data_IF_124844570314
#
_entry.id   IF_124844570314
#
_cell.length_a   1.000
_cell.length_b   1.000
_cell.length_c   1.000
_cell.angle_alpha   90.00
_cell.angle_beta   90.00
_cell.angle_gamma   90.00
#
_symmetry.space_group_name_H-M   'P 1'
#
loop_
_entity.id
_entity.type
_entity.pdbx_description
1 polymer ?
#
# COMPACT_ATOMS: atom_id res chain seq x y z
N UNK A 1 48.07 15.13 7.86
CA UNK A 1 47.13 14.14 7.51
C UNK A 1 46.00 14.66 8.34
N UNK A 2 46.07 15.16 9.18
CA UNK A 2 44.57 15.53 9.91
C UNK A 2 43.85 16.91 9.56
N UNK A 3 44.60 17.65 8.73
CA UNK A 3 43.82 18.74 7.95
C UNK A 3 43.12 18.64 7.28
N UNK A 4 43.21 17.21 6.49
CA UNK A 4 42.50 17.02 5.10
C UNK A 4 40.99 16.28 5.67
N UNK A 5 41.09 15.56 6.66
CA UNK A 5 40.30 14.63 7.45
C UNK A 5 39.52 15.44 8.19
N UNK A 6 39.47 16.51 8.97
CA UNK A 6 38.63 17.53 9.27
C UNK A 6 38.06 18.94 8.58
N UNK A 7 38.74 18.79 7.53
CA UNK A 7 37.81 19.57 6.18
C UNK A 7 37.20 18.39 5.29
N UNK A 8 37.21 16.89 5.38
CA UNK A 8 36.23 16.02 4.64
C UNK A 8 35.42 16.17 5.49
N UNK A 9 35.08 16.26 7.04
CA UNK A 9 34.47 15.80 8.38
C UNK A 9 33.33 16.98 8.23
N UNK A 10 34.16 18.29 8.12
CA UNK A 10 33.37 20.08 8.10
C UNK A 10 32.42 19.82 7.02
N UNK A 11 33.28 19.48 5.63
CA UNK A 11 32.04 19.11 4.49
C UNK A 11 30.76 18.11 4.47
N UNK A 12 31.31 17.25 4.55
CA UNK A 12 30.46 15.98 4.83
C UNK A 12 29.24 16.31 5.60
N UNK A 13 29.45 16.43 6.58
CA UNK A 13 28.51 16.92 8.21
C UNK A 13 27.78 18.56 8.04
N UNK A 14 28.08 19.16 7.26
CA UNK A 14 27.92 20.61 7.46
C UNK A 14 26.34 20.35 6.86
N UNK A 15 25.14 20.86 7.73
CA UNK A 15 24.28 21.34 7.52
C UNK A 15 23.57 22.29 7.08
N UNK A 16 22.73 21.71 6.31
CA UNK A 16 21.86 22.54 4.78
C UNK A 16 20.81 22.67 5.55
N UNK A 17 20.15 23.65 5.13
CA UNK A 17 18.58 23.99 5.62
C UNK A 17 17.94 24.17 4.18
N UNK A 18 17.05 23.50 3.68
CA UNK A 18 16.08 23.56 2.47
C UNK A 18 14.32 23.72 3.23
N UNK A 19 13.88 24.98 3.42
CA UNK A 19 12.82 25.19 4.11
C UNK A 19 12.82 25.06 5.41
N UNK A 20 12.09 24.20 5.98
CA UNK A 20 11.88 23.49 7.52
C UNK A 20 12.90 22.26 7.11
N UNK A 21 12.98 21.77 6.05
CA UNK A 21 13.94 20.33 6.59
C UNK A 21 15.75 21.03 6.38
N UNK A 22 16.33 20.38 7.50
CA UNK A 22 17.61 20.38 8.01
C UNK A 22 18.21 18.66 7.11
N UNK A 23 19.02 18.96 6.60
CA UNK A 23 20.23 17.79 5.64
C UNK A 23 21.36 18.09 5.78
N UNK A 24 22.07 16.61 6.06
CA UNK A 24 23.96 16.87 5.52
C UNK A 24 24.04 16.35 4.62
N UNK A 25 25.14 16.95 4.12
CA UNK A 25 25.86 16.91 2.52
C UNK A 25 26.08 15.56 2.32
N UNK A 26 26.42 14.44 3.22
CA UNK A 26 26.38 13.30 3.23
C UNK A 26 24.54 12.37 2.66
N UNK A 27 23.74 13.00 3.28
CA UNK A 27 22.01 12.63 2.89
C UNK A 27 21.95 12.86 1.67
N UNK A 28 22.39 14.34 1.34
CA UNK A 28 22.58 15.16 -0.32
C UNK A 28 23.16 14.06 -1.09
N UNK A 29 24.39 13.84 -0.88
CA UNK A 29 25.33 12.63 -1.67
C UNK A 29 24.64 11.42 -1.78
N UNK A 30 24.19 10.78 -0.92
CA UNK A 30 24.10 9.46 -0.56
C UNK A 30 22.61 9.47 -1.97
N UNK A 31 21.25 10.73 -1.53
CA UNK A 31 20.16 11.02 -2.15
C UNK A 31 20.67 10.72 -3.82
N UNK A 32 21.71 11.45 -4.10
CA UNK A 32 22.28 11.74 -5.53
C UNK A 32 22.28 10.22 -5.99
N UNK A 33 23.56 9.27 -5.82
CA UNK A 33 24.11 8.47 -5.90
C UNK A 33 23.22 7.23 -5.93
N UNK A 34 21.94 7.09 -4.76
CA UNK A 34 20.87 5.92 -4.94
C UNK A 34 20.11 6.74 -6.16
N UNK A 35 19.84 8.22 -6.43
CA UNK A 35 18.97 8.40 -7.66
C UNK A 35 19.83 7.66 -9.10
N UNK A 36 21.31 8.14 -9.04
CA UNK A 36 21.84 7.30 -10.34
C UNK A 36 21.92 5.74 -10.58
N UNK A 37 22.27 5.07 -9.72
CA UNK A 37 22.13 3.71 -9.34
C UNK A 37 20.77 3.14 -9.66
N UNK A 38 19.37 4.04 -9.31
CA UNK A 38 18.38 3.08 -9.92
C UNK A 38 17.49 3.94 -11.13
N UNK A 39 18.45 4.96 -11.81
CA UNK A 39 18.19 4.93 -13.12
C UNK A 39 19.14 4.39 -13.59
N UNK A 40 20.01 3.56 -13.65
CA UNK A 40 21.11 2.42 -14.15
C UNK A 40 20.66 1.44 -14.43
N UNK A 41 19.73 0.97 -13.09
CA UNK A 41 19.21 0.00 -13.08
C UNK A 41 17.58 -0.03 -13.86
N UNK A 42 17.37 0.82 -14.59
CA UNK A 42 16.11 0.84 -15.08
C UNK A 42 17.19 0.84 -17.06
N UNK A 43 18.00 0.97 -17.19
CA UNK A 43 18.38 1.39 -18.46
C UNK A 43 19.17 0.24 -18.56
N UNK A 44 19.67 -0.83 -17.74
CA UNK A 44 20.33 -1.90 -17.76
C UNK A 44 19.63 -3.09 -18.53
N UNK A 45 18.10 -3.13 -18.96
CA UNK A 45 17.08 -4.57 -19.17
C UNK A 45 16.69 -3.97 -20.97
N UNK A 46 18.16 -4.46 -21.79
CA UNK A 46 18.05 -4.05 -23.08
C UNK A 46 16.74 -4.35 -24.01
N UNK A 47 16.59 -5.46 -23.59
CA UNK A 47 15.02 -6.09 -24.20
C UNK A 47 14.00 -5.22 -24.17
N UNK A 48 13.77 -4.36 -23.39
CA UNK A 48 12.55 -3.43 -22.88
C UNK A 48 12.07 -2.33 -24.02
N UNK A 49 13.53 -1.88 -24.64
CA UNK A 49 13.64 -0.42 -25.04
C UNK A 49 13.94 0.33 -24.61
N UNK A 50 13.54 1.89 -24.32
CA UNK A 50 13.53 2.65 -23.30
C UNK A 50 13.12 3.11 -22.53
N UNK A 51 12.97 2.74 -21.34
CA UNK A 51 12.02 3.05 -20.22
C UNK A 51 11.12 4.23 -20.62
N UNK A 52 9.66 4.09 -20.35
CA UNK A 52 9.07 5.07 -20.69
C UNK A 52 9.09 6.29 -19.46
N UNK A 53 9.72 7.10 -19.78
CA UNK A 53 9.90 8.60 -19.06
C UNK A 53 8.84 8.74 -18.24
N UNK A 54 7.35 8.73 -18.30
CA UNK A 54 6.26 9.22 -17.17
C UNK A 54 6.37 8.20 -16.31
N UNK A 55 6.70 7.12 -16.40
CA UNK A 55 6.63 5.76 -15.72
C UNK A 55 7.84 5.96 -14.48
N UNK A 56 9.08 6.70 -15.08
CA UNK A 56 10.24 6.99 -14.56
C UNK A 56 10.16 7.20 -13.74
N UNK A 57 9.82 8.78 -13.84
CA UNK A 57 9.14 10.21 -13.36
C UNK A 57 8.12 9.72 -12.03
N UNK A 58 7.12 8.78 -12.46
CA UNK A 58 6.42 8.40 -11.35
C UNK A 58 6.35 7.82 -10.68
N UNK A 59 7.66 6.46 -10.48
CA UNK A 59 8.03 5.80 -9.67
C UNK A 59 9.82 6.96 -9.37
N UNK A 60 10.41 7.87 -9.57
CA UNK A 60 10.75 8.58 -8.59
C UNK A 60 10.60 9.63 -7.39
N UNK A 61 8.84 9.73 -8.64
CA UNK A 61 8.11 10.81 -7.35
C UNK A 61 7.66 9.79 -5.95
N UNK A 62 7.42 8.66 -6.50
CA UNK A 62 6.33 7.79 -5.27
C UNK A 62 7.62 7.51 -4.31
N UNK A 63 8.48 7.53 -4.81
CA UNK A 63 10.09 7.39 -3.82
C UNK A 63 10.49 8.34 -2.93
N UNK A 64 10.14 9.56 -3.67
CA UNK A 64 10.29 10.77 -2.64
C UNK A 64 9.16 11.04 -1.79
N UNK A 65 7.90 10.70 -2.42
CA UNK A 65 6.81 11.10 -1.61
C UNK A 65 6.85 9.62 -0.03
N UNK A 66 6.78 8.98 -0.56
CA UNK A 66 6.92 7.59 0.36
C UNK A 66 8.16 8.37 1.56
N UNK A 67 9.48 8.40 0.86
CA UNK A 67 10.28 8.82 1.89
C UNK A 67 10.03 10.86 2.94
N UNK A 68 9.33 11.18 2.11
CA UNK A 68 8.39 12.44 3.00
C UNK A 68 7.55 11.87 3.93
N UNK A 69 6.95 10.90 3.69
CA UNK A 69 5.66 10.35 4.45
C UNK A 69 6.14 9.66 5.51
N UNK A 70 7.38 9.05 6.30
CA UNK A 70 8.28 8.31 6.20
C UNK A 70 8.91 9.25 7.33
N UNK A 71 9.20 10.39 6.67
CA UNK A 71 10.30 11.10 7.70
C UNK A 71 9.64 11.87 8.96
N UNK A 72 8.21 12.20 8.08
CA UNK A 72 7.04 12.86 8.88
C UNK A 72 6.17 11.82 10.03
N UNK A 73 6.03 10.67 10.01
CA UNK A 73 5.53 9.51 10.63
C UNK A 73 6.66 9.40 11.40
N UNK A 74 7.72 9.33 11.39
CA UNK A 74 8.96 9.08 12.48
C UNK A 74 9.71 10.11 13.06
N UNK A 75 9.92 11.14 12.74
CA UNK A 75 10.40 12.53 12.79
C UNK A 75 11.91 12.57 12.36
N UNK A 76 12.31 11.42 12.04
CA UNK A 76 13.89 11.10 11.36
C UNK A 76 14.09 11.25 9.83
N UNK A 77 14.81 12.34 9.49
CA UNK A 77 14.75 12.42 7.99
C UNK A 77 15.69 10.87 7.04
N UNK A 78 16.90 10.37 8.52
CA UNK A 78 17.60 9.26 7.70
C UNK A 78 16.74 8.09 6.99
N UNK A 79 15.56 7.75 8.18
CA UNK A 79 14.51 6.88 7.77
C UNK A 79 13.96 7.25 6.36
N UNK A 80 13.02 8.39 6.54
CA UNK A 80 12.88 8.75 5.31
C UNK A 80 13.89 8.37 4.10
N UNK A 81 15.00 8.96 3.98
CA UNK A 81 16.38 8.81 2.93
C UNK A 81 16.23 7.16 2.61
N UNK A 82 16.47 6.16 4.36
CA UNK A 82 16.23 4.74 3.55
C UNK A 82 15.02 4.48 2.75
N UNK A 83 13.61 5.10 3.01
CA UNK A 83 12.33 4.54 2.26
C UNK A 83 12.85 5.04 0.96
N UNK A 84 12.77 6.23 0.67
CA UNK A 84 13.54 6.85 -0.33
C UNK A 84 14.58 5.91 -1.33
N UNK A 85 15.39 4.91 -0.95
CA UNK A 85 16.47 4.41 -1.35
C UNK A 85 16.12 3.11 -1.85
N UNK A 86 15.07 2.51 -0.85
CA UNK A 86 14.82 0.89 -0.55
C UNK A 86 14.06 0.89 -2.17
N UNK A 87 12.83 1.79 -2.21
CA UNK A 87 11.94 1.86 -3.77
C UNK A 87 12.75 2.39 -4.81
N UNK A 88 13.99 3.06 -4.89
CA UNK A 88 14.49 3.08 -6.06
C UNK A 88 15.33 1.98 -6.14
N UNK A 89 15.44 1.17 -5.71
CA UNK A 89 16.52 -0.24 -5.75
C UNK A 89 15.76 -1.88 -5.78
N UNK A 90 14.44 -1.53 -5.35
CA UNK A 90 13.65 -2.46 -4.99
C UNK A 90 13.02 -3.51 -6.44
N UNK A 91 13.73 -4.61 -6.57
CA UNK A 91 13.45 -5.18 -7.59
C UNK A 91 11.73 -5.58 -8.34
N UNK A 92 10.86 -5.66 -7.53
CA UNK A 92 9.70 -5.02 -7.63
C UNK A 92 8.79 -4.35 -8.29
N UNK A 93 9.83 -3.09 -8.12
CA UNK A 93 9.56 -1.75 -8.76
C UNK A 93 10.42 -1.77 -9.98
N UNK A 94 11.37 -2.22 -10.31
CA UNK A 94 12.11 -1.86 -11.64
C UNK A 94 11.71 -3.03 -12.60
N UNK A 95 10.95 -4.12 -12.01
CA UNK A 95 10.75 -4.90 -12.99
C UNK A 95 9.28 -4.21 -13.39
N UNK A 96 8.32 -3.81 -12.81
CA UNK A 96 7.04 -3.43 -12.91
C UNK A 96 7.00 -2.31 -13.61
N UNK A 97 7.84 -1.47 -13.94
CA UNK A 97 8.37 -0.48 -14.82
C UNK A 97 8.42 -0.45 -16.19
N UNK A 98 10.11 -1.58 -15.75
CA UNK A 98 10.99 -1.41 -16.84
C UNK A 98 11.10 -2.60 -17.84
N UNK A 99 9.97 -3.60 -17.13
CA UNK A 99 10.08 -4.71 -17.94
C UNK A 99 8.40 -4.94 -18.52
N UNK A 100 7.51 -4.66 -17.33
CA UNK A 100 6.56 -5.03 -17.62
C UNK A 100 5.50 -3.48 -18.13
N UNK A 101 6.15 -2.29 -17.89
CA UNK A 101 5.15 -1.01 -18.48
C UNK A 101 4.21 -0.52 -18.04
N UNK A 102 3.93 -1.34 -16.43
CA UNK A 102 2.76 -1.01 -15.96
C UNK A 102 2.67 0.33 -15.24
N UNK A 103 1.31 0.42 -15.39
CA UNK A 103 0.95 2.23 -14.53
C UNK A 103 0.78 2.33 -12.85
N UNK A 104 1.06 0.84 -12.48
CA UNK A 104 0.83 0.50 -11.42
C UNK A 104 1.76 1.60 -10.09
N UNK A 105 2.92 2.07 -10.83
CA UNK A 105 3.48 3.21 -10.08
C UNK A 105 2.97 4.41 -10.21
N UNK A 106 2.14 4.74 -10.88
CA UNK A 106 1.03 5.67 -11.00
C UNK A 106 -0.06 5.88 -10.36
N UNK A 107 -0.56 5.05 -9.89
CA UNK A 107 -1.52 4.56 -9.20
C UNK A 107 -0.79 4.93 -7.26
N UNK A 108 0.35 4.23 -7.47
CA UNK A 108 0.95 4.02 -5.76
C UNK A 108 1.38 5.13 -5.58
N UNK A 109 1.84 6.25 -6.72
CA UNK A 109 2.06 7.70 -6.12
C UNK A 109 1.04 8.29 -5.41
N UNK A 110 -0.52 8.26 -6.07
CA UNK A 110 -1.61 9.04 -5.56
C UNK A 110 -2.67 8.14 -4.52
N UNK A 111 -2.08 6.60 -4.69
CA UNK A 111 -1.86 6.74 -3.03
C UNK A 111 -1.20 7.20 -2.00
N UNK A 112 -0.20 7.13 -2.12
CA UNK A 112 0.97 7.32 -0.80
C UNK A 112 0.43 9.49 -0.93
N UNK A 113 0.05 10.00 -2.32
CA UNK A 113 0.15 11.33 -1.98
C UNK A 113 -1.71 11.34 -1.14
N UNK A 114 -2.06 10.52 -1.15
CA UNK A 114 -3.99 10.51 -0.88
C UNK A 114 -3.43 10.06 1.12
N UNK A 115 -2.24 9.55 1.52
CA UNK A 115 -2.01 8.97 2.58
C UNK A 115 -1.38 10.32 3.35
N UNK A 116 -1.01 11.02 2.37
CA UNK A 116 -0.34 12.01 2.69
C UNK A 116 -0.89 13.51 3.63
N UNK A 117 -2.34 13.83 2.27
CA UNK A 117 -3.50 14.71 2.67
C UNK A 117 -4.07 13.89 3.96
N UNK A 118 -4.35 12.96 4.23
CA UNK A 118 -5.05 12.65 5.13
C UNK A 118 -4.03 12.34 6.38
N UNK A 119 -2.70 12.21 7.03
CA UNK A 119 -1.93 12.25 7.51
C UNK A 119 -2.15 14.21 7.75
N UNK A 120 -1.59 14.96 6.76
CA UNK A 120 -1.73 16.47 7.12
C UNK A 120 -3.16 17.01 7.69
N UNK A 121 -4.22 16.09 7.92
CA UNK A 121 -5.67 16.74 8.47
C UNK A 121 -6.56 17.05 7.18
N UNK A 122 -6.13 17.36 5.98
CA UNK A 122 -6.55 17.27 4.24
C UNK A 122 -7.29 16.80 3.90
N UNK A 123 -8.27 16.17 5.22
CA UNK A 123 -9.20 14.85 3.95
C UNK A 123 -10.40 15.13 3.13
N UNK A 124 -10.35 16.38 2.93
CA UNK A 124 -11.12 16.17 1.27
C UNK A 124 -10.04 15.54 -0.21
N UNK A 125 -8.88 16.42 0.47
CA UNK A 125 -7.97 15.67 -0.52
C UNK A 125 -7.67 14.33 -1.20
N UNK A 126 -7.50 13.81 0.22
CA UNK A 126 -7.76 12.02 0.63
C UNK A 126 -9.06 12.15 -0.17
N UNK A 127 -9.85 12.22 -0.01
CA UNK A 127 -11.33 11.70 -0.56
C UNK A 127 -11.11 11.78 -2.32
N UNK A 128 -10.76 13.02 -2.91
CA UNK A 128 -10.66 13.06 -3.88
C UNK A 128 -9.86 12.25 -4.81
N UNK A 129 -8.64 11.89 -4.22
CA UNK A 129 -7.44 11.23 -4.77
C UNK A 129 -8.13 9.67 -4.69
N UNK A 130 -8.49 9.04 -3.25
CA UNK A 130 -9.11 8.34 -3.32
C UNK A 130 -10.17 8.09 -3.98
N UNK A 131 -11.11 8.96 -4.38
CA UNK A 131 -11.93 8.76 -5.96
C UNK A 131 -11.29 8.32 -7.19
N UNK A 132 -10.36 9.53 -7.37
CA UNK A 132 -10.07 9.26 -8.74
C UNK A 132 -9.53 7.42 -8.51
N UNK A 133 -8.44 7.19 -7.98
CA UNK A 133 -8.14 5.79 -7.62
C UNK A 133 -9.15 4.33 -8.00
N UNK A 134 -9.92 4.67 -7.12
CA UNK A 134 -11.24 3.51 -7.27
C UNK A 134 -11.70 4.36 -8.92
N UNK A 135 -12.26 4.52 -9.47
CA UNK A 135 -12.60 5.11 -10.40
C UNK A 135 -11.82 4.71 -11.62
N UNK A 136 -10.38 4.32 -11.37
CA UNK A 136 -9.48 4.34 -12.22
C UNK A 136 -9.07 2.47 -11.88
N UNK A 137 -8.93 1.70 -10.66
CA UNK A 137 -8.74 0.32 -10.84
C UNK A 137 -9.27 -0.26 -9.29
N UNK A 138 -10.66 -1.00 -9.61
CA UNK A 138 -10.66 -1.91 -8.26
C UNK A 138 -9.99 -1.95 -7.28
N UNK A 139 -8.64 -2.26 -7.35
CA UNK A 139 -7.70 -3.22 -6.34
C UNK A 139 -7.56 -1.33 -5.60
N UNK A 140 -8.07 -0.92 -5.38
CA UNK A 140 -7.97 0.15 -4.36
C UNK A 140 -9.28 0.22 -3.47
N UNK A 141 -9.86 -0.92 -3.73
CA UNK A 141 -11.28 -1.16 -3.21
C UNK A 141 -10.94 -0.90 -1.66
N UNK A 142 -9.69 -1.46 -1.08
CA UNK A 142 -9.03 -1.60 0.52
C UNK A 142 -9.45 0.32 0.92
N UNK A 143 -9.26 1.10 -0.13
CA UNK A 143 -9.07 2.72 0.49
C UNK A 143 -10.79 2.69 1.09
N UNK A 144 -11.81 1.90 0.39
CA UNK A 144 -13.33 2.26 0.58
C UNK A 144 -13.40 1.80 2.33
N UNK A 145 -12.56 0.36 2.34
CA UNK A 145 -13.15 -0.24 3.65
C UNK A 145 -12.10 0.52 4.69
N UNK A 146 -10.78 1.08 4.41
CA UNK A 146 -10.27 2.07 5.49
C UNK A 146 -11.07 3.83 5.83
N UNK A 147 -11.70 4.23 4.59
CA UNK A 147 -12.66 4.98 4.81
C UNK A 147 -13.89 4.92 5.92
N UNK A 148 -14.41 3.48 5.62
CA UNK A 148 -15.55 3.61 6.91
C UNK A 148 -15.12 3.31 8.12
N UNK A 149 -13.71 3.00 8.20
CA UNK A 149 -13.42 2.47 9.87
C UNK A 149 -13.23 3.94 10.05
N UNK A 150 -12.32 4.80 9.58
CA UNK A 150 -12.26 6.32 10.04
C UNK A 150 -13.24 7.06 9.78
N UNK A 151 -14.53 6.57 8.96
CA UNK A 151 -15.51 7.56 9.41
C UNK A 151 -16.10 7.12 10.65
N UNK A 152 -15.96 6.13 10.96
CA UNK A 152 -16.63 5.30 12.67
C UNK A 152 -15.89 6.06 13.60
N UNK A 153 -14.60 6.78 14.15
CA UNK A 153 -13.80 7.13 14.66
C UNK A 153 -13.77 8.61 14.38
N UNK A 154 -14.86 8.75 13.68
CA UNK A 154 -14.90 10.97 13.09
C UNK A 154 -13.48 10.85 12.82
N UNK A 155 -12.73 10.35 12.02
CA UNK A 155 -11.53 10.55 10.98
C UNK A 155 -11.84 11.32 9.73
N UNK A 156 -13.17 10.83 9.28
CA UNK A 156 -13.56 11.51 8.42
C UNK A 156 -15.31 12.15 8.37
N UNK A 157 -15.59 12.76 7.83
CA UNK A 157 -17.34 13.68 7.24
C UNK A 157 -18.07 12.15 6.66
N UNK A 158 -19.23 12.44 7.09
CA UNK A 158 -20.44 11.46 5.98
C UNK A 158 -20.13 11.57 4.58
N UNK A 159 -20.25 13.05 4.25
CA UNK A 159 -20.44 13.35 2.63
C UNK A 159 -19.27 12.59 1.91
N UNK A 160 -17.67 12.59 2.56
CA UNK A 160 -16.54 12.45 2.18
C UNK A 160 -16.64 10.66 1.88
N UNK A 161 -17.09 9.90 2.61
CA UNK A 161 -17.21 8.74 3.28
C UNK A 161 -18.44 8.40 1.88
N UNK A 162 -19.39 8.84 1.33
CA UNK A 162 -20.45 8.81 0.59
C UNK A 162 -19.91 8.77 -0.30
N UNK A 163 -18.78 10.43 -1.02
CA UNK A 163 -18.19 9.90 -1.84
C UNK A 163 -17.51 9.05 -2.98
N UNK A 164 -16.97 8.27 -1.43
CA UNK A 164 -15.83 6.88 -1.69
C UNK A 164 -16.79 5.77 -1.60
N UNK A 165 -18.22 5.36 -1.36
CA UNK A 165 -19.04 3.97 -1.34
C UNK A 165 -19.25 4.37 -2.63
N UNK A 166 -20.19 5.65 -3.54
CA UNK A 166 -20.23 5.75 -4.12
C UNK A 166 -19.48 5.32 -5.60
N UNK A 167 -18.42 6.08 -5.87
CA UNK A 167 -17.13 5.84 -6.47
C UNK A 167 -16.98 4.39 -6.75
N UNK A 168 -16.55 3.70 -5.27
CA UNK A 168 -16.28 2.65 -5.11
C UNK A 168 -17.24 1.49 -5.60
N UNK A 169 -18.43 1.84 -4.99
CA UNK A 169 -19.67 1.00 -5.78
C UNK A 169 -19.87 0.92 -7.33
N UNK A 170 -19.26 1.77 -7.90
CA UNK A 170 -19.72 2.20 -9.34
C UNK A 170 -18.63 1.70 -9.77
N UNK A 171 -17.33 1.28 -9.50
CA UNK A 171 -16.53 0.38 -10.10
C UNK A 171 -16.61 -0.54 -9.67
N UNK A 172 -16.77 -1.38 -8.88
CA UNK A 172 -16.92 -2.52 -8.64
C UNK A 172 -18.17 -3.44 -9.49
N UNK A 173 -19.07 -2.81 -9.53
CA UNK A 173 -19.88 -2.88 -10.38
C UNK A 173 -19.92 -3.03 -11.98
N UNK A 174 -18.57 -1.78 -12.56
CA UNK A 174 -18.45 -2.07 -13.62
C UNK A 174 -17.41 -3.10 -13.82
N UNK A 175 -16.35 -3.23 -13.37
CA UNK A 175 -15.54 -4.42 -12.86
C UNK A 175 -15.72 -5.64 -12.74
N UNK A 176 -17.41 -5.99 -12.20
CA UNK A 176 -17.68 -6.91 -12.06
C UNK A 176 -18.45 -7.95 -13.27
N UNK A 177 -18.99 -6.78 -13.86
CA UNK A 177 -19.54 -6.57 -15.04
C UNK A 177 -18.64 -7.44 -16.71
N UNK A 178 -17.29 -6.45 -15.97
CA UNK A 178 -16.45 -6.72 -17.19
C UNK A 178 -15.50 -8.40 -17.10
N UNK A 179 -15.40 -8.46 -15.92
CA UNK A 179 -15.27 -9.91 -15.14
C UNK A 179 -15.77 -11.25 -15.88
N UNK A 180 -17.12 -10.51 -15.41
CA UNK A 180 -17.81 -11.96 -16.33
C UNK A 180 -18.37 -12.09 -17.35
N UNK A 181 -18.59 -10.57 -18.27
CA UNK A 181 -18.70 -10.55 -19.79
C UNK A 181 -17.31 -10.94 -20.59
N UNK A 182 -15.79 -10.84 -19.92
CA UNK A 182 -15.01 -11.24 -20.88
C UNK A 182 -14.66 -12.80 -21.38
N UNK A 183 -15.56 -14.02 -20.44
CA UNK A 183 -14.75 -15.53 -20.59
C UNK A 183 -13.76 -15.75 -20.49
N UNK A 184 -13.23 -15.23 -19.50
CA UNK A 184 -11.72 -15.68 -19.22
C UNK A 184 -11.46 -16.88 -18.66
N UNK A 185 -10.38 -17.39 -18.99
CA UNK A 185 -10.32 -19.03 -19.39
C UNK A 185 -9.62 -19.28 -17.99
N UNK A 186 -9.28 -17.79 -16.75
CA UNK A 186 -8.47 -18.26 -15.29
C UNK A 186 -9.22 -17.36 -14.79
N UNK A 187 -9.02 -18.36 -13.24
CA UNK A 187 -9.67 -17.50 -12.30
C UNK A 187 -8.66 -15.90 -11.71
N UNK A 188 -7.12 -16.09 -12.22
CA UNK A 188 -6.21 -15.28 -11.80
C UNK A 188 -5.34 -15.20 -12.36
N UNK A 189 -4.33 -14.21 -12.55
CA UNK A 189 -3.40 -13.74 -13.61
C UNK A 189 -1.92 -13.19 -12.81
N UNK A 190 -1.52 -14.45 -12.54
CA UNK A 190 0.41 -14.34 -11.89
C UNK A 190 0.07 -13.89 -11.02
N UNK A 191 -0.81 -13.42 -9.56
CA UNK A 191 -1.19 -13.33 -8.47
C UNK A 191 -1.81 -14.70 -7.34
N UNK A 192 -0.66 -14.27 -6.51
CA UNK A 192 -0.74 -15.68 -5.61
C UNK A 192 -1.97 -15.14 -4.64
N UNK A 193 -3.18 -15.76 -4.93
CA UNK A 193 -4.57 -15.66 -4.09
C UNK A 193 -5.20 -17.25 -4.08
N UNK A 194 -6.27 -17.07 -3.30
CA UNK A 194 -7.10 -18.48 -2.77
C UNK A 194 -7.32 -19.24 -4.02
N UNK A 195 -7.50 -18.64 -5.46
CA UNK A 195 -7.48 -19.57 -6.62
C UNK A 195 -6.14 -20.31 -6.99
N UNK A 196 -5.41 -19.87 -6.91
CA UNK A 196 -4.09 -20.94 -7.08
C UNK A 196 -4.50 -21.88 -5.85
N UNK A 197 -5.28 -22.07 -5.22
CA UNK A 197 -5.23 -23.25 -3.84
C UNK A 197 -6.39 -23.86 -4.85
N UNK A 198 -7.13 -23.29 -4.88
CA UNK A 198 -8.93 -24.20 -5.54
C UNK A 198 -9.04 -24.63 -6.59
N UNK A 199 -7.90 -23.91 -7.57
CA UNK A 199 -7.83 -24.11 -8.90
C UNK A 199 -7.88 -23.25 -9.78
N UNK A 200 -7.16 -22.94 -10.52
CA UNK A 200 -7.09 -21.91 -11.30
C UNK A 200 -7.71 -21.50 -12.89
N UNK A 201 -8.08 -23.10 -13.38
CA UNK A 201 -8.99 -22.73 -14.30
C UNK A 201 -10.25 -22.27 -14.25
N UNK A 202 -10.94 -21.66 -14.93
CA UNK A 202 -12.25 -21.71 -15.14
C UNK A 202 -13.00 -22.35 -15.74
N UNK A 203 -14.08 -22.73 -15.82
CA UNK A 203 -15.01 -23.66 -16.17
C UNK A 203 -15.16 -23.26 -17.62
N UNK A 204 -14.37 -23.47 -19.10
CA UNK A 204 -14.73 -23.62 -20.38
C UNK A 204 -15.93 -23.39 -20.58
N UNK A 205 -16.29 -22.21 -20.99
CA UNK A 205 -18.35 -21.93 -22.21
C UNK A 205 -19.29 -21.29 -20.70
N UNK A 206 -19.12 -21.09 -19.44
CA UNK A 206 -19.70 -20.67 -19.11
C UNK A 206 -19.95 -18.81 -19.20
N UNK A 207 -21.18 -18.32 -19.56
CA UNK A 207 -20.82 -16.77 -19.44
C UNK A 207 -20.42 -16.30 -18.00
N UNK A 208 -20.60 -17.33 -16.69
CA UNK A 208 -19.93 -17.00 -15.41
C UNK A 208 -19.30 -18.06 -14.57
N UNK A 209 -18.29 -18.01 -14.52
CA UNK A 209 -17.49 -18.99 -13.76
C UNK A 209 -18.11 -19.10 -12.76
N UNK A 210 -19.25 -20.27 -11.77
CA UNK A 210 -19.22 -20.37 -10.74
C UNK A 210 -19.01 -20.18 -9.41
N UNK A 211 -17.14 -20.53 -9.69
CA UNK A 211 -16.17 -20.42 -8.61
C UNK A 211 -15.79 -18.98 -8.77
N UNK A 212 -15.72 -18.55 -9.37
CA UNK A 212 -15.12 -16.63 -9.33
C UNK A 212 -16.48 -16.35 -8.72
N UNK A 213 -17.56 -16.60 -9.32
CA UNK A 213 -18.64 -15.70 -8.78
C UNK A 213 -19.00 -15.93 -7.23
N UNK A 214 -19.32 -17.05 -6.95
CA UNK A 214 -19.09 -17.64 -5.63
C UNK A 214 -18.14 -16.91 -4.86
N UNK A 215 -16.81 -16.74 -5.10
CA UNK A 215 -15.50 -16.36 -4.35
C UNK A 215 -15.87 -15.05 -4.51
N UNK A 216 -16.71 -14.36 -5.47
CA UNK A 216 -16.24 -13.06 -5.13
C UNK A 216 -17.77 -11.83 -4.69
N UNK A 217 -18.84 -13.16 -4.11
CA UNK A 217 -19.78 -12.95 -3.12
C UNK A 217 -19.15 -12.98 -1.58
N UNK A 218 -18.41 -14.22 -1.58
CA UNK A 218 -17.85 -14.84 -0.32
C UNK A 218 -16.69 -13.56 0.38
N UNK A 219 -15.59 -12.96 -1.27
CA UNK A 219 -14.89 -12.00 -0.58
C UNK A 219 -15.17 -10.84 -0.13
N UNK A 220 -16.76 -10.25 -0.93
CA UNK A 220 -17.05 -9.11 -0.43
C UNK A 220 -17.95 -9.00 0.92
N UNK A 221 -18.44 -10.27 1.56
CA UNK A 221 -18.91 -10.22 2.52
C UNK A 221 -17.91 -10.61 3.73
N UNK A 222 -16.86 -11.19 3.43
CA UNK A 222 -15.66 -11.33 4.15
C UNK A 222 -14.75 -9.71 4.58
N UNK A 223 -14.97 -9.17 3.49
CA UNK A 223 -14.28 -7.39 4.10
C UNK A 223 -15.27 -6.88 4.37
N UNK A 224 -16.78 -7.16 4.28
CA UNK A 224 -17.68 -6.38 5.05
C UNK A 224 -17.66 -6.71 6.77
N UNK A 225 -17.39 -8.24 6.91
CA UNK A 225 -17.61 -8.63 7.86
C UNK A 225 -16.27 -7.78 8.78
N UNK A 226 -14.79 -7.98 8.26
CA UNK A 226 -13.14 -7.45 8.50
C UNK A 226 -14.35 -5.62 8.97
N UNK A 227 -15.07 -5.17 8.49
CA UNK A 227 -15.06 -3.58 8.75
C UNK A 227 -15.82 -3.66 9.68
N UNK A 228 -17.28 -4.73 9.94
CA UNK A 228 -17.71 -4.11 10.81
C UNK A 228 -17.09 -4.86 12.31
N UNK A 229 -15.95 -5.86 12.29
CA UNK A 229 -15.25 -5.97 13.38
C UNK A 229 -14.39 -4.85 13.68
N UNK A 230 -13.73 -4.33 13.24
CA UNK A 230 -12.98 -3.15 13.28
C UNK A 230 -13.95 -2.06 13.54
N UNK A 231 -14.77 -1.90 13.29
CA UNK A 231 -15.74 -0.96 13.99
C UNK A 231 -16.40 -1.16 15.32
N UNK A 232 -16.25 -2.35 15.85
CA UNK A 232 -16.80 -2.66 16.94
C UNK A 232 -15.68 -2.56 18.07
N UNK A 233 -14.33 -2.31 17.86
CA UNK A 233 -13.22 -2.38 18.34
C UNK A 233 -12.64 -0.83 19.37
N UNK A 234 -11.71 -0.90 20.36
CA UNK A 234 -11.68 0.33 20.73
C UNK A 234 -10.25 0.85 20.50
N UNK A 235 -10.23 1.67 19.28
CA UNK A 235 -9.00 2.17 18.22
C UNK A 235 -8.82 3.62 18.92
N UNK A 236 -7.79 3.82 18.92
CA UNK A 236 -6.62 4.95 18.78
C UNK A 236 -6.63 5.97 17.94
N UNK A 237 -7.58 5.79 16.98
CA UNK A 237 -7.40 5.80 15.77
C UNK A 237 -7.30 7.75 15.45
N UNK A 238 -7.67 8.38 16.26
CA UNK A 238 -7.75 9.67 16.12
C UNK A 238 -7.57 10.50 17.94
N UNK A 239 -6.45 11.25 17.69
CA UNK A 239 -6.51 12.41 19.35
C UNK A 239 -6.94 13.39 18.42
N UNK A 240 -7.92 14.07 19.74
CA UNK A 240 -8.16 15.39 20.03
C UNK A 240 -6.94 16.10 20.14
N UNK A 241 -6.86 17.18 19.08
CA UNK A 241 -5.58 18.22 19.80
C UNK A 241 -6.29 19.29 20.22
N UNK A 242 -5.35 19.66 21.37
CA UNK A 242 -5.40 20.69 22.59
C UNK A 242 -5.61 22.32 21.78
N UNK A 243 -6.18 22.97 21.99
CA UNK A 243 -6.97 24.08 21.20
C UNK A 243 -5.30 24.91 21.73
N UNK A 244 -5.03 24.49 22.81
CA UNK A 244 -3.65 25.21 23.23
C UNK A 244 -2.33 25.70 21.87
N UNK A 245 -2.46 24.72 21.13
CA UNK A 245 -1.00 24.33 20.47
C UNK A 245 -0.99 25.30 19.19
N UNK A 246 0.12 25.54 18.96
CA UNK A 246 0.47 26.38 17.74
C UNK A 246 -0.01 25.84 16.16
N UNK A 247 -0.11 24.63 16.41
CA UNK A 247 -0.11 23.89 15.50
C UNK A 247 -1.66 23.48 15.05
N UNK A 248 -2.34 24.18 16.06
CA UNK A 248 -3.67 23.97 15.80
C UNK A 248 -4.18 24.45 15.00
N UNK A 249 -3.83 25.69 14.55
CA UNK A 249 -4.86 26.62 13.85
C UNK A 249 -4.47 25.70 12.18
N UNK A 250 -3.33 25.19 11.80
CA UNK A 250 -3.02 24.48 10.41
C UNK A 250 -4.00 23.33 10.21
N UNK A 251 -4.88 22.65 11.29
CA UNK A 251 -5.47 21.37 11.26
C UNK A 251 -6.75 22.12 11.50
N UNK A 252 -7.18 21.96 10.00
CA UNK A 252 -8.73 22.68 10.05
C UNK A 252 -9.94 21.64 10.66
N UNK A 253 -9.61 20.22 11.65
CA UNK A 253 -10.55 19.47 12.22
C UNK A 253 -10.79 19.27 13.50
N UNK A 254 -8.91 19.98 13.82
CA UNK A 254 -9.32 19.70 15.72
C UNK A 254 -8.54 18.24 15.81
N UNK A 255 -8.76 17.33 14.96
CA UNK A 255 -8.61 15.87 14.92
C UNK A 255 -6.82 14.94 14.18
N UNK A 256 -6.33 14.59 14.99
CA UNK A 256 -5.12 14.16 14.31
C UNK A 256 -5.26 12.40 13.99
N UNK A 257 -5.11 12.21 13.04
CA UNK A 257 -5.11 10.57 12.54
C UNK A 257 -3.78 9.72 12.78
N UNK A 258 -4.24 8.59 13.80
CA UNK A 258 -2.71 8.40 13.77
C UNK A 258 -2.05 6.92 12.10
N UNK A 259 -1.14 7.33 11.92
CA UNK A 259 -1.07 6.68 10.26
C UNK A 259 -0.29 5.38 10.88
N UNK A 260 0.14 4.87 11.52
CA UNK A 260 0.55 3.93 11.50
C UNK A 260 -0.71 2.34 11.55
N UNK A 261 -1.82 2.39 12.34
CA UNK A 261 -2.72 1.69 12.46
C UNK A 261 -3.79 1.75 10.94
N UNK A 262 -3.91 2.89 10.09
CA UNK A 262 -4.35 3.09 8.60
C UNK A 262 -3.27 2.54 8.01
N UNK A 263 -1.91 2.63 7.80
CA UNK A 263 -1.45 1.43 7.05
C UNK A 263 -1.55 0.50 7.04
N UNK A 264 -1.71 -0.02 8.33
CA UNK A 264 -2.22 -1.82 8.49
C UNK A 264 -3.59 -2.15 8.24
N UNK A 265 -4.09 -1.52 8.54
CA UNK A 265 -6.15 -1.47 8.03
C UNK A 265 -5.41 -1.55 6.23
N UNK A 266 -5.26 -0.09 5.15
CA UNK A 266 -4.96 -0.72 3.84
C UNK A 266 -4.49 -1.08 3.71
N UNK A 267 -2.86 -1.99 4.53
CA UNK A 267 -2.15 -3.37 3.95
C UNK A 267 -3.45 -4.63 4.17
N UNK A 268 -4.08 -4.72 5.01
CA UNK A 268 -4.96 -5.69 5.17
C UNK A 268 -6.00 -5.63 4.52
N UNK A 269 -6.50 -5.26 4.41
CA UNK A 269 -8.20 -4.56 3.59
C UNK A 269 -7.68 -5.00 1.98
N UNK A 270 -6.58 -4.14 1.38
CA UNK A 270 -6.09 -4.43 0.22
C UNK A 270 -5.60 -5.47 0.36
N UNK A 271 -4.83 -6.42 0.32
CA UNK A 271 -4.27 -7.59 0.71
C UNK A 271 -5.46 -8.60 1.12
N UNK A 272 -6.47 -8.90 2.00
CA UNK A 272 -7.77 -8.80 1.75
C UNK A 272 -8.65 -8.98 0.45
N UNK A 273 -8.83 -8.33 0.28
CA UNK A 273 -9.63 -7.94 -1.65
C UNK A 273 -8.72 -8.67 -2.69
N UNK A 274 -7.21 -8.71 -2.44
CA UNK A 274 -6.31 -9.15 -3.97
C UNK A 274 -6.13 -10.72 -3.26
N UNK A 275 -6.34 -11.39 -2.39
CA UNK A 275 -6.28 -12.98 -2.15
C UNK A 275 -7.78 -13.22 -2.19
N UNK A 276 -9.25 -12.57 -1.83
CA UNK A 276 -10.33 -13.25 -1.79
C UNK A 276 -11.11 -13.17 -3.30
N UNK A 277 -11.08 -11.76 -4.08
CA UNK A 277 -11.33 -11.90 -4.98
C UNK A 277 -10.46 -11.97 -6.32
N UNK A 278 -11.14 -12.76 -7.68
CA UNK A 278 -11.01 -13.49 -8.59
C UNK A 278 -10.43 -12.47 -9.75
N UNK A 279 -9.86 -12.86 -10.58
CA UNK A 279 -9.09 -12.07 -11.91
C UNK A 279 -8.23 -11.10 -11.18
N UNK A 280 -7.38 -11.16 -10.12
CA UNK A 280 -6.63 -10.55 -9.85
C UNK A 280 -5.17 -10.74 -10.33
N UNK A 281 -4.52 -9.41 -10.63
CA UNK A 281 -3.20 -9.58 -12.08
C UNK A 281 -1.82 -8.99 -10.81
N UNK A 282 -0.59 -9.78 -11.25
CA UNK A 282 0.49 -9.36 -10.83
C UNK A 282 0.69 -8.22 -9.76
N UNK A 283 0.60 -7.01 -10.89
CA UNK A 283 0.64 -5.80 -10.16
C UNK A 283 -0.10 -5.00 -9.07
N UNK A 284 -1.36 -5.90 -9.03
CA UNK A 284 -1.85 -5.68 -7.77
C UNK A 284 -0.95 -5.63 -6.49
N UNK A 285 0.41 -6.30 -6.24
CA UNK A 285 1.43 -6.69 -5.07
C UNK A 285 2.00 -5.50 -5.17
N UNK A 286 2.12 -4.62 -6.40
CA UNK A 286 3.21 -3.34 -6.52
C UNK A 286 2.86 -2.44 -5.08
N UNK A 287 1.63 -2.13 -4.95
CA UNK A 287 1.29 -0.80 -4.03
C UNK A 287 1.48 -1.93 -2.37
N UNK A 288 1.12 -2.87 -2.33
CA UNK A 288 1.74 -3.41 -1.16
C UNK A 288 2.94 -3.55 -0.64
N UNK A 289 3.91 -3.66 -2.03
CA UNK A 289 4.96 -3.69 -1.46
C UNK A 289 5.84 -2.75 -1.41
N UNK A 290 5.02 -1.53 -1.35
CA UNK A 290 5.43 -0.04 -1.07
C UNK A 290 4.77 0.22 -0.01
N UNK A 291 3.80 -0.31 0.62
CA UNK A 291 3.19 0.35 1.80
C UNK A 291 3.81 -0.51 2.98
N UNK A 292 4.50 -1.42 2.89
CA UNK A 292 5.17 -2.83 3.21
C UNK A 292 6.59 -2.25 3.49
N UNK A 293 7.23 -1.38 2.33
CA UNK A 293 8.47 -0.74 2.73
C UNK A 293 8.27 -0.03 3.98
N UNK A 294 6.99 1.24 3.87
CA UNK A 294 6.76 2.43 4.97
C UNK A 294 6.53 1.21 6.33
N UNK A 295 5.74 0.94 6.02
CA UNK A 295 5.21 0.31 7.47
C UNK A 295 6.19 -0.46 8.17
N UNK A 296 7.91 -0.94 7.62
CA UNK A 296 8.53 -1.21 7.99
C UNK A 296 9.58 -0.24 8.80
N UNK A 297 9.77 0.83 7.95
CA UNK A 297 10.92 1.40 8.24
C UNK A 297 9.66 2.64 9.67
N UNK A 298 8.37 2.55 9.79
CA UNK A 298 7.72 2.96 10.87
C UNK A 298 7.83 2.02 12.24
N UNK A 299 7.82 1.03 11.50
CA UNK A 299 7.95 -0.35 12.77
C UNK A 299 9.20 -1.21 12.39
N UNK A 300 9.59 -1.30 12.47
CA UNK A 300 10.92 -2.05 12.38
C UNK A 300 10.62 -4.17 12.47
N UNK A 301 10.07 -3.94 13.36
CA UNK A 301 9.50 -5.86 13.97
C UNK A 301 8.65 -6.16 12.67
N UNK A 302 7.94 -5.48 11.80
CA UNK A 302 7.38 -6.17 10.74
C UNK A 302 8.00 -6.61 9.35
N UNK A 303 9.61 -6.44 9.50
CA UNK A 303 10.32 -6.65 8.35
C UNK A 303 9.60 -7.54 7.72
N UNK A 304 9.10 -8.75 8.40
CA UNK A 304 8.86 -9.77 7.94
C UNK A 304 7.21 -10.29 6.62
N UNK A 305 6.64 -9.21 7.05
CA UNK A 305 5.25 -9.00 6.04
C UNK A 305 6.19 -8.33 4.73
N UNK A 306 7.11 -7.12 4.92
CA UNK A 306 7.95 -6.88 3.71
C UNK A 306 8.49 -7.54 2.98
N UNK A 307 9.45 -8.58 3.39
CA UNK A 307 10.23 -9.75 2.88
C UNK A 307 9.27 -10.77 2.39
N UNK A 308 8.14 -11.01 3.07
CA UNK A 308 7.73 -12.40 2.18
C UNK A 308 6.37 -10.97 1.14
N UNK A 309 5.95 -10.01 1.29
CA UNK A 309 5.00 -9.39 0.31
C UNK A 309 6.06 -9.04 -1.42
N UNK A 310 7.54 -8.82 -0.81
CA UNK A 310 8.29 -8.59 -1.61
C UNK A 310 8.53 -9.96 -2.71
N UNK A 311 8.46 -11.18 -1.85
CA UNK A 311 8.45 -12.58 -2.58
C UNK A 311 7.90 -12.85 -3.52
N UNK A 312 6.56 -12.76 -2.55
CA UNK A 312 5.41 -12.99 -3.61
C UNK A 312 4.57 -12.47 -4.65
N UNK A 313 5.37 -10.76 -4.94
CA UNK A 313 5.06 -10.08 -5.60
C UNK A 313 6.01 -10.53 -6.82
N UNK A 314 7.30 -10.45 -6.43
CA UNK A 314 8.13 -10.71 -7.26
C UNK A 314 7.90 -11.87 -7.95
N UNK A 315 7.59 -13.12 -7.37
CA UNK A 315 7.24 -14.54 -8.03
C UNK A 315 6.01 -14.60 -8.89
N UNK A 316 5.04 -13.49 -8.62
CA UNK A 316 4.22 -13.48 -9.53
C UNK A 316 4.74 -12.28 -10.85
N UNK A 317 5.75 -11.43 -11.56
CA UNK A 317 5.82 -10.92 -12.24
C UNK A 317 6.54 -11.82 -12.86
N UNK A 318 8.18 -12.69 -11.82
CA UNK A 318 8.74 -14.01 -12.47
C UNK A 318 8.15 -14.69 -13.58
N UNK A 319 6.45 -15.40 -13.00
CA UNK A 319 5.93 -16.17 -13.78
C UNK A 319 5.51 -15.29 -14.95
N UNK A 320 4.42 -14.09 -14.84
CA UNK A 320 4.14 -13.92 -15.95
C UNK A 320 5.32 -13.48 -17.23
N UNK A 321 7.20 -12.89 -16.77
CA UNK A 321 7.75 -12.71 -17.63
C UNK A 321 8.09 -14.47 -18.22
N UNK A 322 8.75 -15.23 -17.66
CA UNK A 322 9.24 -16.49 -17.26
C UNK A 322 8.16 -17.32 -18.19
N UNK A 323 6.85 -17.42 -17.82
CA UNK A 323 6.19 -18.47 -18.07
C UNK A 323 6.08 -19.47 -16.62
N UNK A 324 6.86 -19.18 -15.97
CA UNK A 324 7.47 -20.23 -14.81
C UNK A 324 7.61 -19.57 -13.64
N UNK A 325 7.45 -19.46 -12.50
CA UNK A 325 7.66 -19.33 -10.90
C UNK A 325 9.06 -20.28 -10.55
N UNK A 326 9.54 -19.62 -9.52
CA UNK A 326 10.70 -20.78 -8.79
C UNK A 326 10.14 -21.91 -8.12
N UNK A 327 8.75 -21.76 -7.70
CA UNK A 327 8.00 -22.42 -6.74
C UNK A 327 6.91 -22.67 -6.89
N UNK A 328 5.50 -23.14 -7.29
CA UNK A 328 4.18 -23.68 -7.69
C UNK A 328 3.68 -22.24 -6.67
N UNK A 329 2.79 -21.44 -7.29
CA UNK A 329 2.10 -20.14 -6.96
C UNK A 329 1.17 -20.52 -5.97
N UNK A 330 0.55 -21.75 -5.87
CA UNK A 330 -0.33 -22.00 -4.66
C UNK A 330 0.85 -21.94 -3.21
N UNK A 331 1.86 -22.06 -2.78
CA UNK A 331 2.87 -21.95 -2.05
C UNK A 331 2.90 -20.82 -1.63
N UNK A 332 2.88 -19.04 -2.80
CA UNK A 332 3.09 -18.16 -2.92
C UNK A 332 1.96 -18.06 -2.09
N UNK A 333 0.76 -18.10 -2.07
CA UNK A 333 -0.78 -17.98 -1.86
C UNK A 333 -0.89 -18.48 -0.43
N UNK A 334 -0.24 -19.48 -0.23
CA UNK A 334 -0.61 -19.90 1.45
C UNK A 334 0.75 -18.28 2.33
N UNK A 335 2.13 -18.51 1.53
CA UNK A 335 2.86 -17.38 2.48
C UNK A 335 1.76 -15.91 2.60
N UNK A 336 0.94 -15.26 1.44
CA UNK A 336 0.31 -14.23 1.23
C UNK A 336 -0.54 -14.69 2.89
N UNK A 337 -1.31 -15.78 3.01
CA UNK A 337 -2.49 -15.98 3.51
C UNK A 337 -2.21 -16.19 4.97
N UNK A 338 -0.53 -16.52 5.49
CA UNK A 338 -0.31 -16.56 7.19
C UNK A 338 0.45 -15.09 6.77
N UNK A 339 0.54 -13.95 5.97
CA UNK A 339 0.91 -12.51 5.95
C UNK A 339 -0.73 -11.81 6.40
N UNK A 340 -1.55 -11.97 6.27
CA UNK A 340 -3.13 -11.59 6.22
C UNK A 340 -3.49 -12.18 7.60
N UNK A 341 -3.48 -13.05 8.01
CA UNK A 341 -3.57 -13.72 9.20
C UNK A 341 -2.80 -13.18 10.23
N UNK A 342 -1.61 -12.55 10.51
CA UNK A 342 -0.80 -11.91 10.89
C UNK A 342 -1.25 -10.69 11.05
N UNK A 343 -1.33 -9.84 9.90
CA UNK A 343 -2.41 -8.56 10.13
C UNK A 343 -3.80 -8.80 10.71
N UNK A 344 -4.83 -9.29 10.52
CA UNK A 344 -5.42 -9.58 10.99
C UNK A 344 -5.42 -10.06 12.87
N UNK A 345 -4.99 -10.63 13.09
CA UNK A 345 -4.65 -10.95 14.57
C UNK A 345 -4.01 -9.40 15.15
N UNK A 346 -3.01 -8.88 14.32
CA UNK A 346 -2.66 -7.79 15.53
C UNK A 346 -3.18 -6.50 15.11
N UNK A 347 -4.09 -6.25 14.09
CA UNK A 347 -5.05 -5.38 14.33
C UNK A 347 -5.91 -5.53 15.16
N UNK A 348 -6.45 -6.65 15.48
CA UNK A 348 -7.93 -7.27 16.13
C UNK A 348 -7.53 -6.92 17.74
N UNK A 349 -6.12 -7.25 17.37
CA UNK A 349 -5.16 -7.11 19.38
C UNK A 349 -5.19 -5.45 19.37
N UNK A 350 -4.81 -4.64 18.68
CA UNK A 350 -4.59 -3.06 18.60
C UNK A 350 -6.16 -2.64 18.97
N UNK A 351 -7.41 -2.74 18.18
CA UNK A 351 -8.56 -2.68 18.63
C UNK A 351 -9.01 -2.77 19.34
N UNK A 352 -8.52 -3.62 20.35
CA UNK A 352 -8.88 -4.45 21.60
C UNK A 352 -10.25 -4.95 21.73
N UNK A 353 -10.28 -5.74 20.98
CA UNK A 353 -11.54 -6.84 20.11
C UNK A 353 -12.00 -7.97 20.83
N UNK A 354 -10.62 -7.95 20.89
CA UNK A 354 -10.42 -9.75 22.47
C UNK A 354 -11.14 -9.42 23.25
N UNK A 355 -10.65 -7.96 23.87
CA UNK A 355 -10.74 -7.67 25.51
C UNK A 355 -12.25 -7.62 25.70
N UNK A 356 -13.10 -7.15 24.24
CA UNK A 356 -14.42 -6.85 24.69
C UNK A 356 -14.92 -8.18 24.48
N UNK A 357 -14.79 -9.06 23.90
CA UNK A 357 -15.33 -10.20 23.85
C UNK A 357 -15.36 -11.21 25.40
N UNK A 358 -14.08 -10.92 25.70
CA UNK A 358 -13.72 -11.46 26.94
C UNK A 358 -14.84 -11.17 27.84
N UNK A 359 -14.49 -9.54 28.17
CA UNK A 359 -14.98 -8.36 29.33
C UNK A 359 -17.13 -8.76 29.28
N UNK A 360 -17.94 -8.92 27.77
CA UNK A 360 -19.13 -9.33 27.98
C UNK A 360 -19.41 -10.91 27.83
N UNK A 361 -18.13 -11.91 27.81
CA UNK A 361 -18.70 -13.06 28.34
C UNK A 361 -18.54 -13.37 29.58
N UNK A 362 -18.30 -12.47 30.16
CA UNK A 362 -18.05 -12.47 32.15
C UNK A 362 -19.52 -12.05 33.01
N UNK A 363 -19.88 -11.41 32.04
CA UNK A 363 -21.30 -10.48 32.48
C UNK A 363 -22.55 -11.74 32.15
N UNK A 364 -22.33 -12.37 31.50
CA UNK A 364 -23.37 -13.75 31.68
C UNK A 364 -23.40 -14.20 32.61
#
# INVERSE_FOLDING_TARGET
>A
MTGFDDFLRTLLFRKFCVGKVKFDFMEALLAVCITGVGFVLRTAFPDSGMPDMRMLMAEWYLAVCAGVLVKRMTGRVRKGLYAYGILMILPTIVMDGTIMGSNASIGALICICALFYLESGTTWMFTILAGALLLWNVKYIGLVLVAMVLWKYKGLRFEQLAVLLVTGAARFVYSFHAWFGAGYTLTTFHWANIYEIVGREAMQGQLFDPVATVGCFVAVGLLFLGVWVFCQGEWKLTQTVDETSEDASARRNGVEIQMLPVLRLLLFFGLAAGYFLPYMDQTYGYLFCVLAVILVLVEPKEFFIAAALQIVTFAGYQECVNGESMMPMWVFAVLQLLVLMYLCVKLLKEAKVVDLCVRKNWNI
#
